data_IF_637627730746
#
_entry.id   IF_637627730746
#
_cell.length_a   1.000
_cell.length_b   1.000
_cell.length_c   1.000
_cell.angle_alpha   90.00
_cell.angle_beta   90.00
_cell.angle_gamma   90.00
#
_symmetry.space_group_name_H-M   'P 1'
#
loop_
_entity.id
_entity.type
_entity.pdbx_description
1 polymer ?
#
# COMPACT_ATOMS: atom_id res chain seq x y z
N UNK A 1 -20.22 1.63 7.16
CA UNK A 1 -18.75 1.10 7.21
C UNK A 1 -18.42 0.74 6.06
N UNK A 2 -16.86 1.00 5.71
CA UNK A 2 -16.27 0.74 4.05
C UNK A 2 -16.24 -1.16 4.33
N UNK A 3 -16.58 -2.09 3.23
CA UNK A 3 -15.99 -3.26 3.48
C UNK A 3 -14.99 -3.46 2.18
N UNK A 4 -14.00 -3.56 3.15
CA UNK A 4 -12.57 -3.73 2.76
C UNK A 4 -12.08 -4.71 2.09
N UNK A 5 -13.28 -6.17 2.31
CA UNK A 5 -12.78 -7.23 1.91
C UNK A 5 -13.59 -7.03 0.08
N UNK A 6 -13.72 -6.05 -0.16
CA UNK A 6 -14.73 -5.93 -1.52
C UNK A 6 -13.59 -5.38 -2.28
N UNK A 7 -12.56 -4.49 -1.09
CA UNK A 7 -11.49 -3.80 -2.54
C UNK A 7 -10.84 -4.71 -3.59
N UNK A 8 -10.32 -4.06 -4.80
CA UNK A 8 -9.54 -4.51 -5.89
C UNK A 8 -8.73 -3.30 -6.56
N UNK A 9 -9.14 -2.35 -5.93
CA UNK A 9 -8.16 -1.35 -6.67
C UNK A 9 -7.67 -0.62 -5.51
N UNK A 10 -7.25 0.42 -5.58
CA UNK A 10 -6.49 1.60 -4.47
C UNK A 10 -5.39 2.60 -5.64
N UNK A 11 -5.84 3.95 -5.41
CA UNK A 11 -4.99 4.55 -6.01
C UNK A 11 -4.08 4.79 -4.75
N UNK A 12 -2.62 5.08 -5.03
CA UNK A 12 -1.92 5.50 -4.27
C UNK A 12 -1.22 6.96 -4.16
N UNK A 13 -1.32 7.74 -3.49
CA UNK A 13 -0.73 9.24 -3.64
C UNK A 13 0.57 9.50 -2.72
N UNK A 14 1.81 10.08 -2.82
CA UNK A 14 2.85 10.16 -2.61
C UNK A 14 2.22 11.83 -1.96
N UNK A 15 2.36 11.86 -0.68
CA UNK A 15 2.57 13.58 -0.31
C UNK A 15 3.67 14.71 -0.18
N UNK A 16 5.00 13.81 -0.88
CA UNK A 16 5.90 14.83 -1.25
C UNK A 16 6.16 14.88 -2.75
N UNK A 17 4.83 14.26 -3.53
CA UNK A 17 4.98 14.53 -4.55
C UNK A 17 3.87 16.04 -5.46
N UNK A 18 3.83 16.40 -6.02
CA UNK A 18 2.89 17.87 -6.31
C UNK A 18 1.82 16.77 -7.67
N UNK A 19 0.69 17.40 -7.09
CA UNK A 19 -0.96 16.60 -8.26
C UNK A 19 -1.80 17.69 -8.26
N UNK A 20 -2.07 17.91 -9.14
CA UNK A 20 -2.87 19.02 -9.29
C UNK A 20 -4.16 18.98 -8.93
N UNK A 21 -5.45 19.77 -8.20
CA UNK A 21 -6.34 19.63 -7.93
C UNK A 21 -7.57 19.20 -9.00
N UNK A 22 -7.50 19.08 -10.10
CA UNK A 22 -8.09 18.54 -11.33
C UNK A 22 -8.19 17.05 -11.58
N UNK A 23 -6.67 16.44 -11.23
CA UNK A 23 -6.26 15.57 -10.75
C UNK A 23 -6.46 14.82 -9.65
N UNK A 24 -6.29 15.34 -9.12
CA UNK A 24 -7.35 14.44 -7.49
C UNK A 24 -8.98 14.29 -7.41
N UNK A 25 -9.75 15.40 -7.97
CA UNK A 25 -10.80 15.12 -8.02
C UNK A 25 -11.20 13.70 -9.16
N UNK A 26 -10.14 13.60 -10.35
CA UNK A 26 -10.21 12.38 -11.50
C UNK A 26 -9.84 11.45 -10.37
N UNK A 27 -9.18 11.41 -10.19
CA UNK A 27 -8.75 10.02 -9.38
C UNK A 27 -10.13 9.65 -7.90
N UNK A 28 -10.65 10.69 -7.03
CA UNK A 28 -11.50 10.60 -6.37
C UNK A 28 -13.05 10.09 -6.92
N UNK A 29 -13.27 10.58 -7.84
CA UNK A 29 -14.17 9.80 -8.88
C UNK A 29 -14.20 9.06 -9.79
N UNK A 30 -12.93 8.40 -10.27
CA UNK A 30 -12.75 7.35 -10.92
C UNK A 30 -13.02 6.17 -10.41
N UNK A 31 -13.54 6.00 -9.38
CA UNK A 31 -14.26 4.81 -8.99
C UNK A 31 -13.56 3.50 -8.29
N UNK A 32 -12.40 4.14 -8.05
CA UNK A 32 -11.29 3.24 -7.00
C UNK A 32 -11.83 3.07 -5.76
N UNK A 33 -11.21 1.95 -5.25
CA UNK A 33 -12.37 1.08 -4.14
C UNK A 33 -11.84 1.88 -2.60
N UNK A 34 -10.48 2.68 -2.87
CA UNK A 34 -10.05 3.82 -1.89
C UNK A 34 -9.09 4.61 -2.19
N UNK A 35 -8.49 5.58 -1.87
CA UNK A 35 -7.25 6.51 -1.66
C UNK A 35 -6.11 5.77 -0.89
N UNK A 36 -5.06 5.57 -0.98
CA UNK A 36 -3.92 5.22 -0.11
C UNK A 36 -2.68 6.90 -0.03
N UNK A 37 -2.52 6.97 1.00
CA UNK A 37 -1.81 8.66 1.19
C UNK A 37 -0.74 8.02 1.94
N UNK A 38 0.52 7.71 1.50
CA UNK A 38 2.14 7.10 1.67
C UNK A 38 2.99 7.64 0.64
N UNK A 39 3.87 7.46 1.47
CA UNK A 39 5.15 7.78 0.72
C UNK A 39 6.97 6.90 1.17
N UNK A 40 7.75 7.19 0.71
CA UNK A 40 8.98 6.29 1.38
C UNK A 40 9.92 7.52 1.60
N UNK A 41 10.14 8.88 1.14
CA UNK A 41 11.06 10.06 1.70
C UNK A 41 10.13 11.42 1.91
N UNK A 42 10.62 12.07 2.86
CA UNK A 42 9.86 13.29 2.77
C UNK A 42 8.60 13.03 2.92
N UNK A 43 8.30 12.53 4.12
CA UNK A 43 6.92 12.39 4.44
C UNK A 43 6.09 13.42 5.75
N UNK A 44 5.81 14.58 5.13
CA UNK A 44 5.90 15.34 6.76
C UNK A 44 4.17 15.36 6.82
N UNK A 45 3.51 15.87 8.20
CA UNK A 45 2.78 15.95 8.82
C UNK A 45 1.39 16.88 7.82
N UNK A 46 2.31 18.12 7.23
CA UNK A 46 1.71 18.71 6.39
C UNK A 46 1.28 18.41 5.30
N UNK A 47 2.31 17.82 4.66
CA UNK A 47 2.42 16.78 3.37
C UNK A 47 0.88 15.78 3.41
N UNK A 48 0.04 15.07 4.09
CA UNK A 48 -0.42 14.61 4.41
C UNK A 48 -1.56 15.20 5.22
N UNK A 49 -1.46 15.98 5.57
CA UNK A 49 -2.80 17.12 5.90
C UNK A 49 -3.59 17.68 4.55
N UNK A 50 -2.68 18.09 4.12
CA UNK A 50 -2.75 19.06 2.74
C UNK A 50 -3.83 17.92 1.61
N UNK A 51 -2.91 16.90 1.02
CA UNK A 51 -3.63 15.56 0.46
C UNK A 51 -4.89 15.37 0.95
N UNK A 52 -5.07 15.16 2.55
CA UNK A 52 -6.25 14.81 3.39
C UNK A 52 -7.16 15.87 2.76
N UNK A 53 -6.72 17.13 2.78
CA UNK A 53 -7.91 18.26 2.42
C UNK A 53 -8.88 18.05 1.59
N UNK A 54 -7.84 17.92 0.60
CA UNK A 54 -8.28 17.80 -0.96
C UNK A 54 -9.15 16.36 -1.15
N UNK A 55 -8.77 15.55 -0.65
CA UNK A 55 -9.52 14.53 -0.80
C UNK A 55 -10.78 13.69 0.37
N UNK A 56 -10.45 14.75 0.96
CA UNK A 56 -12.12 14.87 1.82
C UNK A 56 -12.67 15.72 1.66
N UNK A 57 -13.56 16.15 0.27
CA UNK A 57 -14.36 16.26 -0.05
C UNK A 57 -15.28 15.51 -0.96
N UNK A 58 -14.85 14.26 -1.28
CA UNK A 58 -14.96 13.30 -1.58
C UNK A 58 -15.36 12.12 -1.01
N UNK A 59 -16.54 11.02 -1.35
CA UNK A 59 -16.96 10.27 -0.27
C UNK A 59 -15.88 8.82 -0.61
N UNK A 60 -14.97 8.77 -1.26
CA UNK A 60 -14.25 7.44 -1.76
C UNK A 60 -12.96 7.46 -0.08
N UNK A 61 -13.13 6.19 0.06
CA UNK A 61 -12.37 6.11 1.53
C UNK A 61 -11.15 6.38 1.57
N UNK A 62 -10.10 6.94 2.33
CA UNK A 62 -9.22 7.24 2.07
C UNK A 62 -8.24 6.65 3.52
N UNK A 63 -7.27 6.31 3.17
CA UNK A 63 -6.05 5.18 4.52
C UNK A 63 -4.69 6.27 4.13
N UNK A 64 -4.19 6.57 5.37
CA UNK A 64 -2.99 6.47 5.69
C UNK A 64 -2.53 5.30 5.57
N UNK A 65 -1.15 5.45 5.10
CA UNK A 65 -0.29 3.89 5.13
C UNK A 65 1.36 4.88 6.04
N UNK A 66 1.28 4.35 7.18
CA UNK A 66 2.46 4.84 8.39
C UNK A 66 3.24 4.88 7.70
N UNK A 67 4.43 5.67 6.88
CA UNK A 67 5.64 5.83 6.45
C UNK A 67 6.58 6.13 7.96
N UNK A 68 6.18 7.01 9.07
CA UNK A 68 6.64 7.66 10.29
C UNK A 68 5.60 7.82 11.48
N UNK A 69 5.91 8.24 12.16
CA UNK A 69 5.52 8.69 13.51
C UNK A 69 4.62 9.96 13.46
N UNK A 70 5.67 10.70 13.10
CA UNK A 70 5.53 12.72 13.04
C UNK A 70 4.81 13.00 12.00
N UNK A 71 4.34 11.93 10.93
CA UNK A 71 3.56 12.23 10.27
C UNK A 71 1.59 11.81 10.34
N UNK A 72 1.62 10.97 11.58
CA UNK A 72 0.23 10.43 12.16
C UNK A 72 -0.66 11.33 12.16
N UNK A 73 -2.16 11.36 12.12
CA UNK A 73 -2.47 12.51 11.93
C UNK A 73 -4.31 11.80 11.79
N UNK A 74 -5.38 12.47 12.73
CA UNK A 74 -6.48 11.99 12.93
C UNK A 74 -7.28 12.29 11.52
N UNK A 75 -8.40 11.85 11.22
CA UNK A 75 -9.62 12.25 9.91
C UNK A 75 -9.23 10.97 8.85
N UNK A 76 -8.40 10.35 8.75
CA UNK A 76 -8.50 9.14 7.99
C UNK A 76 -9.36 8.14 8.29
N UNK A 77 -10.27 7.17 6.92
CA UNK A 77 -11.00 5.80 7.56
C UNK A 77 -10.39 5.10 8.14
N UNK A 78 -8.69 4.72 7.65
CA UNK A 78 -7.97 3.39 8.05
C UNK A 78 -6.51 3.94 8.04
N UNK A 79 -5.70 2.95 8.60
CA UNK A 79 -4.53 3.23 9.42
C UNK A 79 -3.67 2.00 8.67
N UNK A 80 -3.08 2.16 7.52
CA UNK A 80 -2.52 0.89 7.44
C UNK A 80 -0.97 1.47 7.60
N UNK A 81 -0.43 0.04 8.50
CA UNK A 81 0.82 -0.33 9.30
C UNK A 81 2.13 -1.49 8.97
N UNK A 82 2.91 -1.54 8.02
CA UNK A 82 3.63 -1.79 7.25
C UNK A 82 4.41 -2.44 8.23
N UNK A 83 4.82 -3.83 8.27
CA UNK A 83 5.25 -4.83 8.56
C UNK A 83 6.72 -4.92 7.69
N UNK A 84 7.96 -4.31 8.12
CA UNK A 84 8.32 -5.05 6.36
C UNK A 84 9.44 -6.19 6.83
N UNK A 85 8.72 -7.14 6.31
CA UNK A 85 9.07 -9.00 6.39
C UNK A 85 10.62 -9.09 6.25
N UNK A 86 10.85 -8.93 4.99
CA UNK A 86 12.25 -9.20 4.61
C UNK A 86 13.37 -7.70 4.71
N UNK A 87 13.16 -7.01 5.87
CA UNK A 87 14.10 -5.97 6.08
C UNK A 87 15.17 -6.82 7.36
N UNK A 88 16.37 -6.40 7.12
CA UNK A 88 17.57 -7.02 7.89
C UNK A 88 17.29 -6.47 9.44
N UNK A 89 16.89 -4.89 9.88
CA UNK A 89 16.64 -4.60 10.44
C UNK A 89 15.33 -4.51 11.45
N UNK A 90 15.16 -5.39 12.11
CA UNK A 90 14.15 -5.23 13.41
C UNK A 90 13.52 -3.97 13.61
N UNK A 91 13.99 -2.91 13.65
CA UNK A 91 13.28 -1.70 13.59
C UNK A 91 11.76 -1.33 12.49
N UNK A 92 12.15 -1.92 11.34
CA UNK A 92 10.72 -1.85 10.66
C UNK A 92 9.90 -3.00 10.88
N UNK A 93 10.17 -4.04 11.04
CA UNK A 93 9.52 -5.60 11.28
C UNK A 93 8.49 -5.01 12.78
N UNK A 94 9.41 -4.10 13.93
CA UNK A 94 8.74 -4.26 14.98
C UNK A 94 8.97 -2.69 15.91
N UNK A 95 9.93 -2.88 15.89
CA UNK A 95 10.74 -1.21 16.99
C UNK A 95 9.49 -0.08 16.81
N UNK A 96 9.34 0.23 15.39
CA UNK A 96 8.88 1.90 14.93
C UNK A 96 7.24 1.57 15.21
N UNK A 97 6.56 0.25 15.35
CA UNK A 97 5.02 0.00 15.46
C UNK A 97 4.88 -0.41 17.13
N UNK A 98 5.64 -1.11 17.72
CA UNK A 98 5.72 -0.86 19.21
C UNK A 98 6.23 0.73 19.60
N UNK A 99 6.76 1.23 19.34
CA UNK A 99 7.01 2.42 19.50
C UNK A 99 5.71 3.60 19.71
N UNK A 100 5.42 3.56 18.74
CA UNK A 100 3.76 4.15 17.85
C UNK A 100 2.91 3.78 19.20
N UNK A 101 2.73 2.37 19.44
CA UNK A 101 2.08 2.03 20.50
C UNK A 101 2.49 2.45 22.15
N UNK A 102 3.80 3.06 22.38
CA UNK A 102 3.69 3.46 23.57
C UNK A 102 3.43 4.79 23.65
N UNK A 103 3.64 5.51 22.50
CA UNK A 103 3.31 6.93 22.47
C UNK A 103 1.70 7.49 22.44
N UNK A 104 0.96 6.45 21.47
CA UNK A 104 -0.60 6.93 21.06
C UNK A 104 -1.28 5.38 22.03
N UNK A 105 -0.96 4.25 22.22
CA UNK A 105 -1.64 3.07 22.08
C UNK A 105 -2.89 3.62 23.11
N UNK A 106 -2.85 4.42 23.91
CA UNK A 106 -4.18 5.05 25.15
C UNK A 106 -5.39 5.35 24.06
N UNK A 107 -5.14 6.48 22.58
CA UNK A 107 -5.40 6.89 22.05
C UNK A 107 -6.28 6.12 20.55
N UNK A 108 -5.57 5.33 20.37
CA UNK A 108 -5.42 4.40 18.56
C UNK A 108 -7.03 3.85 18.95
N UNK A 109 -7.60 3.93 18.38
CA UNK A 109 -8.97 3.05 17.32
C UNK A 109 -8.08 1.85 16.50
N UNK A 110 -8.19 1.16 17.21
CA UNK A 110 -7.61 -0.61 16.79
C UNK A 110 -8.40 -0.91 16.26
N UNK A 111 -9.58 -0.92 15.59
CA UNK A 111 -10.53 -1.24 14.71
C UNK A 111 -10.53 -0.38 12.94
N UNK A 112 -10.04 0.40 13.47
CA UNK A 112 -9.57 1.47 12.25
C UNK A 112 -7.97 1.03 11.28
N UNK A 113 -7.10 0.44 11.91
CA UNK A 113 -5.63 0.05 12.00
C UNK A 113 -5.71 -1.71 11.84
N UNK A 114 -4.73 -1.66 10.33
CA UNK A 114 -4.45 -2.33 10.09
C UNK A 114 -3.02 -2.84 9.52
N UNK A 115 -2.27 -3.93 10.09
CA UNK A 115 -1.02 -4.58 9.94
C UNK A 115 -1.08 -5.03 8.18
N UNK A 116 0.26 -4.93 7.60
CA UNK A 116 0.40 -5.36 6.22
C UNK A 116 1.82 -6.30 6.26
N UNK A 117 1.71 -7.10 6.00
CA UNK A 117 2.69 -7.78 5.97
C UNK A 117 3.93 -7.79 4.78
N UNK A 118 4.57 -6.61 4.50
CA UNK A 118 5.40 -6.16 3.24
C UNK A 118 6.76 -7.47 3.21
N UNK A 119 6.63 -7.75 1.59
CA UNK A 119 7.56 -8.20 0.81
C UNK A 119 7.92 -7.51 -0.45
N UNK A 120 9.89 -6.34 0.14
CA UNK A 120 9.83 -5.41 -0.79
C UNK A 120 10.95 -6.52 -1.96
N UNK A 121 10.37 -6.51 -2.99
CA UNK A 121 10.84 -7.38 -4.15
C UNK A 121 11.86 -6.41 -4.84
N UNK A 122 11.67 -4.99 -4.97
CA UNK A 122 12.76 -4.29 -6.14
C UNK A 122 13.68 -3.68 -5.24
N UNK A 123 15.22 -4.02 -5.46
CA UNK A 123 16.46 -3.83 -5.00
C UNK A 123 16.62 -2.27 -5.37
N UNK A 124 16.52 -1.53 -6.74
CA UNK A 124 16.89 -0.77 -6.75
C UNK A 124 15.84 1.14 -6.45
N UNK A 125 14.73 0.26 -5.36
CA UNK A 125 13.48 1.23 -5.11
C UNK A 125 14.04 1.84 -3.38
N UNK A 126 14.13 3.10 -3.78
CA UNK A 126 13.90 3.48 -2.26
C UNK A 126 13.68 2.95 -1.42
N UNK A 127 12.42 2.44 -1.12
CA UNK A 127 12.02 1.79 0.17
C UNK A 127 12.57 0.80 0.57
N UNK A 128 12.89 -0.38 -0.25
CA UNK A 128 14.15 -0.98 -0.44
C UNK A 128 15.34 -1.03 0.56
N UNK A 129 15.91 0.09 -0.10
CA UNK A 129 17.38 0.79 0.79
C UNK A 129 17.32 1.42 1.98
N UNK A 130 16.21 1.92 2.06
CA UNK A 130 15.77 2.93 3.42
C UNK A 130 15.30 2.21 4.51
N UNK A 131 14.70 0.49 4.15
CA UNK A 131 14.52 -0.73 5.09
C UNK A 131 15.59 -1.90 5.54
N UNK A 132 16.50 -1.38 4.54
CA UNK A 132 17.44 -1.99 4.70
C UNK A 132 17.13 -3.53 4.27
N UNK A 133 16.78 -4.07 3.19
CA UNK A 133 15.91 -5.00 2.90
C UNK A 133 16.89 -5.95 2.08
N UNK A 134 16.79 -7.60 2.53
CA UNK A 134 17.46 -8.46 1.61
C UNK A 134 16.44 -8.85 0.83
N UNK A 135 17.47 -8.90 -0.65
CA UNK A 135 16.25 -8.93 -1.91
C UNK A 135 15.90 -11.26 -1.26
N UNK A 136 14.75 -11.29 -1.37
CA UNK A 136 14.78 -12.89 -1.26
C UNK A 136 14.31 -13.63 -2.89
N UNK A 137 14.61 -14.93 -2.51
CA UNK A 137 14.05 -15.32 -3.68
C UNK A 137 12.58 -15.67 -3.85
N UNK A 138 12.22 -16.43 -5.20
CA UNK A 138 11.01 -16.76 -4.77
C UNK A 138 10.78 -17.38 -3.98
N UNK A 139 11.42 -18.56 -3.63
CA UNK A 139 10.57 -19.67 -2.32
C UNK A 139 10.73 -18.67 -1.11
N UNK A 140 11.48 -17.90 -1.06
CA UNK A 140 11.84 -16.77 0.59
C UNK A 140 10.46 -16.03 0.43
N UNK A 141 9.88 -15.14 -0.55
CA UNK A 141 8.98 -14.78 -0.55
C UNK A 141 7.48 -15.18 -0.63
N UNK A 142 7.38 -16.84 -0.85
CA UNK A 142 6.25 -17.44 -0.53
C UNK A 142 6.13 -17.85 0.19
N UNK A 143 8.06 -17.89 1.17
CA UNK A 143 7.61 -18.54 2.89
C UNK A 143 7.18 -17.22 3.87
N UNK A 144 7.72 -15.89 2.97
CA UNK A 144 7.02 -14.64 3.54
C UNK A 144 5.31 -14.84 3.64
N UNK A 145 4.69 -14.77 2.83
CA UNK A 145 3.33 -14.86 2.56
C UNK A 145 3.11 -16.15 3.34
N UNK A 146 3.39 -17.35 3.82
CA UNK A 146 2.73 -18.12 4.31
C UNK A 146 2.84 -18.15 5.84
N UNK A 147 4.33 -17.27 6.53
CA UNK A 147 4.22 -16.80 7.65
C UNK A 147 2.75 -15.12 7.89
N UNK A 148 3.15 -14.48 7.05
CA UNK A 148 1.84 -13.53 7.23
C UNK A 148 0.20 -14.41 7.15
N UNK A 149 0.44 -15.22 6.35
CA UNK A 149 -1.02 -16.12 6.56
C UNK A 149 -1.42 -16.91 7.88
N UNK A 150 -0.34 -17.90 8.38
CA UNK A 150 -0.43 -18.98 9.21
C UNK A 150 0.12 -18.32 10.39
N UNK A 151 0.94 -17.85 10.65
CA UNK A 151 1.87 -17.65 11.88
C UNK A 151 1.40 -15.98 12.07
N UNK A 152 1.32 -15.17 11.31
CA UNK A 152 0.78 -14.24 12.06
C UNK A 152 -0.73 -13.61 11.89
N UNK A 153 -1.35 -14.05 11.09
CA UNK A 153 -2.59 -14.24 10.41
C UNK A 153 -2.66 -12.34 10.16
N UNK A 154 -2.12 -11.93 9.60
CA UNK A 154 -2.21 -10.53 9.18
C UNK A 154 -3.51 -10.36 8.11
N UNK A 155 -4.09 -9.06 7.89
CA UNK A 155 -5.23 -8.92 7.05
C UNK A 155 -4.44 -8.47 5.91
N UNK A 156 -2.86 -8.15 5.32
CA UNK A 156 -3.03 -8.24 4.77
C UNK A 156 -1.57 -8.84 3.92
N UNK A 157 -0.92 -8.99 3.48
CA UNK A 157 0.61 -9.24 2.81
C UNK A 157 0.53 -8.58 1.79
N UNK A 158 1.55 -7.30 1.41
CA UNK A 158 1.74 -6.38 0.17
C UNK A 158 3.08 -7.34 -0.09
N UNK A 159 2.83 -7.39 -1.55
CA UNK A 159 3.96 -7.50 -2.66
C UNK A 159 4.55 -6.62 -3.23
N UNK A 160 5.72 -5.90 -2.91
CA UNK A 160 5.69 -4.53 -2.90
C UNK A 160 7.03 -4.52 -4.06
N UNK A 161 6.93 -4.05 -5.45
CA UNK A 161 7.61 -3.99 -6.47
C UNK A 161 8.31 -2.20 -7.01
N UNK A 162 7.89 -1.20 -6.36
CA UNK A 162 8.00 -0.06 -5.98
C UNK A 162 8.69 0.30 -7.54
N UNK A 163 8.62 1.14 -8.43
CA UNK A 163 9.46 1.25 -9.56
C UNK A 163 9.36 0.27 -10.98
N UNK A 164 9.02 -1.18 -10.79
CA UNK A 164 9.17 -1.89 -12.02
C UNK A 164 7.61 -2.82 -11.34
N UNK A 165 7.58 -3.07 -12.91
CA UNK A 165 6.92 -4.24 -12.91
C UNK A 165 7.26 -5.62 -12.56
N UNK A 166 6.46 -6.27 -11.13
CA UNK A 166 6.80 -7.66 -11.18
C UNK A 166 6.55 -9.03 -11.69
N UNK A 167 7.30 -9.94 -11.70
CA UNK A 167 6.60 -11.50 -11.88
C UNK A 167 5.36 -11.97 -11.78
N UNK A 168 4.54 -11.66 -13.06
CA UNK A 168 3.19 -12.27 -12.59
C UNK A 168 2.90 -13.25 -12.19
N UNK A 169 4.05 -14.60 -12.34
CA UNK A 169 3.75 -16.10 -12.02
C UNK A 169 4.50 -16.04 -10.50
N UNK A 170 5.05 -15.40 -9.70
CA UNK A 170 5.05 -15.36 -8.03
C UNK A 170 4.00 -14.98 -7.65
N UNK A 171 3.33 -13.50 -8.22
CA UNK A 171 2.45 -13.51 -7.90
C UNK A 171 1.04 -14.15 -7.48
N UNK A 172 0.86 -15.13 -8.70
CA UNK A 172 0.27 -16.30 -8.91
C UNK A 172 0.30 -17.39 -7.69
N UNK A 173 1.69 -17.71 -7.63
CA UNK A 173 2.50 -18.56 -6.53
C UNK A 173 1.96 -18.39 -5.40
N UNK A 174 2.02 -16.87 -5.09
CA UNK A 174 1.76 -16.29 -3.40
C UNK A 174 0.11 -16.51 -3.49
N UNK A 175 -0.63 -16.08 -4.45
CA UNK A 175 -2.15 -15.83 -4.01
C UNK A 175 -2.49 -17.17 -4.18
N UNK A 176 -2.20 -18.75 -4.39
CA UNK A 176 -2.55 -19.73 -3.85
C UNK A 176 -2.04 -20.37 -2.56
N UNK A 177 -1.01 -19.81 -1.75
CA UNK A 177 -1.08 -19.84 -0.31
C UNK A 177 -1.61 -18.98 1.17
N UNK A 178 -2.13 -17.79 0.30
CA UNK A 178 -3.14 -17.13 0.88
C UNK A 178 -5.04 -17.41 0.98
N UNK A 179 -5.57 -17.54 2.32
CA UNK A 179 -6.45 -17.88 1.94
C UNK A 179 -7.33 -16.50 3.15
N UNK A 180 -7.11 -16.32 4.09
CA UNK A 180 -7.64 -15.23 5.09
C UNK A 180 -6.94 -13.97 4.69
N UNK A 181 -5.45 -13.97 4.99
CA UNK A 181 -5.03 -13.14 4.16
C UNK A 181 -5.10 -12.65 3.01
N UNK A 182 -5.31 -11.09 2.71
CA UNK A 182 -5.43 -10.30 1.30
C UNK A 182 -4.32 -9.82 0.62
N UNK A 183 -3.91 -10.24 -0.44
CA UNK A 183 -2.99 -10.25 -1.48
C UNK A 183 -2.87 -8.90 -2.20
N UNK A 184 -1.89 -7.63 -1.70
CA UNK A 184 -1.94 -6.14 -2.12
C UNK A 184 -0.94 -6.85 -2.95
N UNK A 185 -0.80 -5.99 -4.69
CA UNK A 185 0.02 -6.14 -5.47
C UNK A 185 0.50 -4.15 -5.38
N UNK A 186 1.67 -4.07 -5.48
CA UNK A 186 2.15 -2.68 -5.90
C UNK A 186 3.35 -2.59 -6.73
N UNK A 187 3.03 -1.84 -7.56
CA UNK A 187 4.66 -2.04 -8.64
C UNK A 187 4.51 -2.12 -9.46
N UNK A 188 4.82 -1.04 -10.71
CA UNK A 188 5.32 -0.26 -12.12
C UNK A 188 3.73 -1.11 -12.97
N UNK A 189 2.69 -0.72 -12.28
CA UNK A 189 1.23 -0.53 -13.31
C UNK A 189 1.19 0.49 -13.88
N UNK A 190 1.16 0.77 -15.20
CA UNK A 190 1.18 1.83 -15.33
C UNK A 190 -0.07 2.06 -16.78
N UNK A 191 -0.26 0.75 -17.16
CA UNK A 191 -1.41 0.51 -18.21
C UNK A 191 -2.91 -0.43 -17.77
N UNK A 192 -3.79 -0.28 -18.62
CA UNK A 192 -4.99 -0.90 -18.04
C UNK A 192 -4.57 -2.97 -18.35
N UNK A 193 -3.60 -2.96 -19.08
CA UNK A 193 -2.98 -4.16 -19.69
C UNK A 193 -2.42 -4.83 -18.36
N UNK A 194 -1.46 -4.50 -17.71
CA UNK A 194 -0.85 -4.81 -16.56
C UNK A 194 -1.41 -4.84 -15.40
N UNK A 195 -2.85 -3.71 -15.12
CA UNK A 195 -3.40 -3.85 -14.20
C UNK A 195 -4.39 -5.16 -14.12
N UNK A 196 -4.99 -5.57 -15.80
CA UNK A 196 -5.57 -6.52 -15.75
C UNK A 196 -4.71 -8.08 -15.50
N UNK A 197 -3.81 -7.84 -15.75
CA UNK A 197 -3.00 -9.47 -15.20
C UNK A 197 -2.45 -9.54 -14.09
N UNK A 198 -2.39 -8.53 -13.17
CA UNK A 198 -2.23 -8.53 -12.00
C UNK A 198 -3.41 -8.80 -11.33
N UNK A 199 -4.27 -7.82 -11.57
CA UNK A 199 -6.15 -8.37 -11.13
C UNK A 199 -6.35 -9.81 -11.25
N UNK A 200 -6.00 -10.72 -11.73
CA UNK A 200 -5.90 -11.76 -11.93
C UNK A 200 -6.10 -12.57 -10.58
N UNK A 201 -4.80 -12.56 -9.71
CA UNK A 201 -4.12 -13.13 -8.62
C UNK A 201 -4.12 -12.34 -7.40
N UNK A 202 -3.85 -10.99 -7.81
CA UNK A 202 -3.74 -10.28 -6.39
C UNK A 202 -4.89 -9.70 -6.37
N UNK A 203 -5.94 -9.72 -4.75
CA UNK A 203 -7.16 -9.20 -4.27
C UNK A 203 -6.78 -7.86 -4.86
N UNK A 204 -5.88 -7.03 -4.19
CA UNK A 204 -6.21 -5.32 -4.33
C UNK A 204 -4.74 -5.13 -5.20
N UNK A 205 -4.89 -4.27 -6.64
CA UNK A 205 -4.00 -3.82 -7.20
C UNK A 205 -3.74 -2.31 -6.43
N UNK A 206 -2.83 -1.99 -6.47
CA UNK A 206 -1.96 -0.84 -5.88
C UNK A 206 -1.44 0.10 -7.37
N UNK A 207 -2.00 1.19 -7.47
CA UNK A 207 -1.05 1.80 -8.55
C UNK A 207 -0.86 3.73 -8.57
N UNK A 208 0.66 3.90 -8.41
CA UNK A 208 0.94 4.71 -7.56
C UNK A 208 1.46 6.04 -8.86
N UNK A 209 3.35 5.42 -9.27
CA UNK A 209 3.92 6.56 -9.47
C UNK A 209 3.28 6.91 -10.95
N UNK A 210 1.95 5.83 -11.58
CA UNK A 210 1.47 6.11 -13.43
C UNK A 210 0.74 7.92 -12.94
N UNK A 211 -0.31 7.69 -12.14
CA UNK A 211 -0.73 9.11 -12.05
C UNK A 211 0.17 10.11 -12.04
N UNK A 212 1.49 10.43 -11.59
CA UNK A 212 2.18 11.53 -11.98
C UNK A 212 2.96 11.36 -13.52
N UNK A 213 3.55 10.21 -13.85
CA UNK A 213 4.15 10.15 -15.31
C UNK A 213 3.34 10.06 -16.40
N UNK A 214 1.95 9.16 -16.46
CA UNK A 214 0.96 9.07 -17.57
C UNK A 214 -0.49 8.86 -16.44
N UNK A 215 -1.01 9.96 -16.40
CA UNK A 215 -2.28 10.15 -15.46
C UNK A 215 -3.64 9.58 -16.30
N UNK A 216 -3.36 10.06 -17.38
CA UNK A 216 -4.61 9.46 -18.56
C UNK A 216 -4.54 7.67 -18.54
N UNK A 217 -3.66 7.04 -18.66
CA UNK A 217 -3.85 5.46 -18.59
C UNK A 217 -3.76 5.00 -17.54
N UNK A 218 -3.08 5.90 -16.30
CA UNK A 218 -3.10 5.36 -15.14
C UNK A 218 -5.09 5.33 -14.57
N UNK A 219 -5.51 6.40 -14.77
CA UNK A 219 -7.08 6.45 -14.57
C UNK A 219 -7.84 5.63 -15.35
N UNK A 220 -7.36 4.33 -16.51
CA UNK A 220 -7.79 3.30 -17.16
C UNK A 220 -7.94 2.08 -16.34
N UNK A 221 -6.41 2.16 -15.33
CA UNK A 221 -6.64 0.85 -14.48
C UNK A 221 -7.78 0.38 -13.35
N UNK A 222 -8.19 1.26 -12.86
CA UNK A 222 -9.90 1.24 -12.25
C UNK A 222 -10.68 0.17 -12.95
N UNK A 223 -10.63 0.54 -14.61
CA UNK A 223 -11.95 -0.44 -15.40
C UNK A 223 -11.41 -1.60 -15.45
N UNK A 224 -10.29 -2.36 -14.62
CA UNK A 224 -10.35 -3.53 -14.79
C UNK A 224 -11.23 -4.67 -13.28
N UNK A 225 -11.25 -3.51 -12.49
CA UNK A 225 -12.02 -4.27 -11.39
C UNK A 225 -13.65 -3.64 -11.39
N UNK A 226 -13.83 -3.55 -12.32
CA UNK A 226 -15.06 -2.94 -12.26
C UNK A 226 -16.14 -3.51 -13.06
#
# INVERSE_FOLDING_TARGET
MYNIDEWKHIFKLDPAKEISEEMIDKICESGTDAIMVGGTDDVTLDGVLQLLSRIRRHTVPVILEISNIESVTPGYDYYFVPLVLNSQDKKWMMDVQHQAVVEYGDIINWDEMFAEGYCIMNEESKVFQHAGCKLPTQDEAIAYARMAEHLFRLPFFYLEYSGTYGDPSLVQSISQELGHTKLIYGGGIETKEQAAVMSEYADIIVVGNALYDNPKEALKTVKVTK
#
